data_IF_296220577875
#
_entry.id   IF_296220577875
#
_cell.length_a   1.000
_cell.length_b   1.000
_cell.length_c   1.000
_cell.angle_alpha   90.00
_cell.angle_beta   90.00
_cell.angle_gamma   90.00
#
_symmetry.space_group_name_H-M   'P 1'
#
loop_
_entity.id
_entity.type
_entity.pdbx_description
1 polymer ?
#
# COMPACT_ATOMS: atom_id res chain seq x y z
N UNK A 1 37.88 26.49 -5.22
CA UNK A 1 36.67 27.11 -6.24
C UNK A 1 36.54 25.97 -6.85
N UNK A 2 34.86 25.22 -6.79
CA UNK A 2 34.74 24.45 -7.38
C UNK A 2 33.03 25.21 -7.81
N UNK A 3 32.52 25.07 -9.42
CA UNK A 3 31.52 25.59 -9.96
C UNK A 3 30.48 25.24 -9.66
N UNK A 4 29.29 26.12 -9.19
CA UNK A 4 27.79 25.32 -8.88
C UNK A 4 26.94 25.91 -10.22
N UNK A 5 26.42 24.87 -10.66
CA UNK A 5 25.07 24.94 -11.52
C UNK A 5 23.96 24.83 -10.65
N UNK A 6 22.82 25.78 -11.30
CA UNK A 6 21.20 25.93 -10.35
C UNK A 6 20.85 25.11 -11.07
N UNK A 7 19.62 23.98 -10.46
CA UNK A 7 18.40 24.13 -11.33
C UNK A 7 16.94 24.47 -10.99
N UNK A 8 16.54 25.11 -11.72
CA UNK A 8 15.55 25.73 -11.79
C UNK A 8 13.93 24.93 -11.42
N UNK A 9 13.23 25.76 -10.28
CA UNK A 9 12.07 24.42 -9.97
C UNK A 9 11.02 25.76 -10.48
N UNK A 10 10.22 25.44 -11.22
CA UNK A 10 9.06 26.46 -12.06
C UNK A 10 7.64 25.58 -10.98
N UNK A 11 6.93 26.52 -10.26
CA UNK A 11 5.87 25.76 -9.93
C UNK A 11 4.58 25.91 -10.63
N UNK A 12 3.79 25.45 -11.11
CA UNK A 12 2.13 25.71 -11.07
C UNK A 12 1.37 24.82 -10.46
N UNK A 13 0.39 24.68 -9.68
CA UNK A 13 -0.80 24.86 -9.43
C UNK A 13 -2.12 24.58 -10.29
N UNK A 14 -2.88 23.76 -10.16
CA UNK A 14 -4.59 23.86 -9.46
C UNK A 14 -5.61 23.87 -8.61
N UNK A 15 -5.76 24.08 -7.99
CA UNK A 15 -7.63 24.03 -7.84
C UNK A 15 -8.13 22.67 -7.21
N UNK A 16 -7.92 22.77 -6.03
CA UNK A 16 -9.47 22.42 -5.24
C UNK A 16 -10.25 22.58 -5.41
N UNK A 17 -11.39 21.30 -5.32
CA UNK A 17 -12.82 21.20 -5.63
C UNK A 17 -13.41 20.12 -4.96
N UNK A 18 -13.57 20.76 -3.73
CA UNK A 18 -14.37 20.50 -2.51
C UNK A 18 -15.60 19.59 -3.22
N UNK A 19 -16.15 18.32 -2.73
CA UNK A 19 -17.34 17.70 -2.19
C UNK A 19 -17.64 17.40 -1.09
N UNK A 20 -18.63 17.40 -0.35
CA UNK A 20 -19.46 17.17 0.48
C UNK A 20 -20.23 16.36 1.13
N UNK A 21 -20.44 15.65 2.03
CA UNK A 21 -21.27 14.37 2.07
C UNK A 21 -21.32 13.29 1.14
N UNK A 22 -21.95 12.26 2.25
CA UNK A 22 -22.93 11.40 2.68
C UNK A 22 -22.59 9.93 3.64
N UNK A 23 -23.37 10.73 4.86
CA UNK A 23 -22.58 9.91 5.99
C UNK A 23 -23.76 8.52 5.60
N UNK A 24 -23.07 7.15 5.98
CA UNK A 24 -23.92 6.15 6.31
C UNK A 24 -23.49 4.77 7.09
N UNK A 25 -23.88 4.57 8.02
CA UNK A 25 -23.49 3.37 9.52
C UNK A 25 -24.01 2.46 8.63
N UNK A 26 -22.66 1.21 8.88
CA UNK A 26 -23.34 -0.17 9.01
C UNK A 26 -22.00 -0.78 9.33
N UNK A 27 -22.05 -1.57 10.55
CA UNK A 27 -21.20 -2.61 11.05
C UNK A 27 -20.54 -3.70 10.10
N UNK A 28 -19.84 -4.54 11.33
CA UNK A 28 -18.64 -4.93 10.30
C UNK A 28 -19.32 -6.44 10.08
N UNK A 29 -19.02 -7.21 8.72
CA UNK A 29 -19.23 -8.45 8.29
C UNK A 29 -17.66 -8.70 7.15
N UNK A 30 -17.51 -9.97 8.25
CA UNK A 30 -16.61 -11.07 7.83
C UNK A 30 -15.69 -11.00 6.33
N UNK A 31 -14.63 -11.03 6.63
CA UNK A 31 -13.35 -11.61 5.67
C UNK A 31 -14.18 -12.70 4.86
N UNK A 32 -14.41 -12.43 3.49
CA UNK A 32 -14.58 -13.53 2.61
C UNK A 32 -12.87 -13.71 2.08
N UNK A 33 -12.25 -14.84 2.54
CA UNK A 33 -11.03 -14.99 1.74
C UNK A 33 -11.58 -15.31 0.25
N UNK A 34 -10.25 -14.91 -0.51
CA UNK A 34 -10.64 -14.49 -1.67
C UNK A 34 -10.71 -15.93 -2.65
N UNK A 35 -11.80 -16.18 -3.73
CA UNK A 35 -11.67 -17.59 -4.45
C UNK A 35 -10.71 -17.64 -5.46
N UNK A 36 -10.02 -18.80 -5.37
CA UNK A 36 -8.58 -19.07 -6.01
C UNK A 36 -9.04 -19.37 -7.35
N UNK A 37 -8.28 -18.98 -8.72
CA UNK A 37 -8.90 -18.40 -10.03
C UNK A 37 -9.25 -20.43 -10.38
N UNK A 38 -9.82 -20.24 -11.14
CA UNK A 38 -11.21 -21.10 -11.96
C UNK A 38 -10.48 -22.42 -12.29
N UNK A 39 -9.59 -22.91 -12.04
CA UNK A 39 -9.60 -24.62 -12.31
C UNK A 39 -10.24 -25.28 -13.33
N UNK A 40 -11.91 -24.99 -12.67
CA UNK A 40 -12.73 -25.75 -13.85
C UNK A 40 -13.33 -26.11 -15.23
N UNK A 41 -12.78 -24.81 -15.88
CA UNK A 41 -13.59 -24.40 -17.03
C UNK A 41 -13.25 -25.07 -18.46
N UNK A 42 -12.08 -26.85 -17.95
CA UNK A 42 -11.43 -27.09 -18.99
C UNK A 42 -11.87 -28.62 -18.92
N UNK A 43 -13.55 -28.84 -18.24
CA UNK A 43 -13.85 -30.21 -18.51
C UNK A 43 -15.20 -30.57 -19.68
N UNK A 44 -15.04 -29.81 -20.58
CA UNK A 44 -16.18 -29.51 -21.45
C UNK A 44 -16.21 -30.16 -22.78
N UNK A 45 -14.83 -31.15 -23.22
CA UNK A 45 -14.53 -31.06 -24.32
C UNK A 45 -13.56 -32.42 -24.12
N UNK A 46 -14.16 -33.69 -23.86
CA UNK A 46 -13.72 -35.23 -23.57
C UNK A 46 -14.36 -36.08 -23.63
N UNK A 47 -14.73 -36.68 -25.32
CA UNK A 47 -15.43 -38.06 -25.09
C UNK A 47 -14.67 -38.87 -24.27
N UNK A 48 -16.25 -39.84 -23.85
CA UNK A 48 -15.93 -41.20 -22.79
C UNK A 48 -14.68 -41.33 -22.75
N UNK A 49 -13.98 -40.63 -21.80
CA UNK A 49 -13.19 -40.88 -21.17
C UNK A 49 -13.08 -42.47 -19.67
N UNK A 50 -12.28 -43.05 -19.78
CA UNK A 50 -12.83 -44.22 -19.17
C UNK A 50 -12.79 -43.65 -17.50
N UNK A 51 -13.75 -44.70 -16.63
CA UNK A 51 -13.43 -44.30 -15.36
C UNK A 51 -12.60 -44.41 -15.00
N UNK A 52 -11.16 -44.70 -15.11
CA UNK A 52 -9.89 -44.81 -14.52
C UNK A 52 -8.66 -43.82 -15.06
N UNK A 53 -9.24 -43.31 -15.87
CA UNK A 53 -8.71 -41.50 -16.09
C UNK A 53 -9.03 -40.48 -15.98
N UNK A 54 -10.78 -40.67 -15.48
CA UNK A 54 -11.49 -39.38 -14.77
C UNK A 54 -10.97 -39.58 -13.25
N UNK A 55 -10.56 -40.56 -12.56
CA UNK A 55 -9.88 -40.75 -11.33
C UNK A 55 -8.61 -40.55 -11.24
N UNK A 56 -7.86 -40.67 -12.49
CA UNK A 56 -6.13 -40.28 -12.80
C UNK A 56 -5.93 -38.54 -12.78
N UNK A 57 -6.95 -38.22 -13.42
CA UNK A 57 -6.89 -36.44 -13.70
C UNK A 57 -7.97 -35.79 -12.65
N UNK A 58 -8.60 -35.94 -11.51
CA UNK A 58 -8.51 -36.04 -10.64
C UNK A 58 -7.79 -36.10 -9.12
N UNK A 59 -7.09 -36.81 -9.12
CA UNK A 59 -5.90 -36.82 -8.25
C UNK A 59 -4.78 -36.26 -8.21
N UNK A 60 -4.53 -36.01 -10.39
CA UNK A 60 -3.56 -34.88 -10.30
C UNK A 60 -4.34 -33.46 -10.23
N UNK A 61 -5.34 -33.43 -10.59
CA UNK A 61 -5.73 -31.94 -9.57
C UNK A 61 -5.78 -31.80 -8.39
N UNK A 62 -5.96 -32.79 -7.49
CA UNK A 62 -5.88 -32.23 -6.00
C UNK A 62 -4.52 -32.32 -6.07
N UNK A 63 -3.86 -33.03 -6.24
CA UNK A 63 -2.07 -32.98 -5.72
C UNK A 63 -1.80 -31.61 -6.37
N UNK A 64 -2.12 -31.10 -6.95
CA UNK A 64 -1.31 -29.44 -7.66
C UNK A 64 -2.27 -28.79 -6.74
N UNK A 65 -3.75 -29.13 -6.40
CA UNK A 65 -3.93 -27.58 -5.64
C UNK A 65 -3.56 -28.13 -4.07
N UNK A 66 -3.26 -29.08 -3.60
CA UNK A 66 -2.52 -29.49 -1.94
C UNK A 66 -0.93 -28.82 -2.12
N UNK A 67 -0.26 -28.96 -3.42
CA UNK A 67 0.86 -27.92 -3.30
C UNK A 67 0.97 -26.70 -3.80
N UNK A 68 -0.44 -26.02 -4.46
CA UNK A 68 -0.44 -24.75 -4.08
C UNK A 68 -0.99 -23.99 -2.95
N UNK A 69 -1.65 -25.04 -1.97
CA UNK A 69 -1.67 -24.54 -0.98
C UNK A 69 -0.53 -24.36 0.11
N UNK A 70 0.13 -25.29 0.37
CA UNK A 70 1.61 -25.51 0.97
C UNK A 70 2.51 -24.35 0.31
N UNK A 71 2.53 -24.30 -0.85
CA UNK A 71 2.80 -23.24 -1.57
C UNK A 71 2.36 -21.52 -1.01
N UNK A 72 1.07 -21.40 -0.61
CA UNK A 72 0.57 -20.57 -0.14
C UNK A 72 0.31 -20.12 1.31
N UNK A 73 0.81 -21.47 1.87
CA UNK A 73 0.49 -21.47 3.95
C UNK A 73 2.24 -21.25 3.58
N UNK A 74 3.54 -21.68 3.19
CA UNK A 74 4.32 -21.07 3.06
C UNK A 74 4.80 -19.68 3.05
N UNK A 75 3.98 -18.94 2.29
CA UNK A 75 3.89 -17.71 1.57
C UNK A 75 3.44 -16.45 3.05
N UNK A 76 2.30 -17.09 3.31
CA UNK A 76 1.57 -16.82 4.42
C UNK A 76 2.73 -16.69 6.09
N UNK A 77 3.07 -17.53 5.87
CA UNK A 77 4.28 -17.82 7.37
C UNK A 77 5.30 -16.97 6.96
N UNK A 78 6.09 -16.39 5.70
CA UNK A 78 6.89 -15.49 5.49
C UNK A 78 6.33 -14.04 5.46
N UNK A 79 5.21 -13.89 5.51
CA UNK A 79 4.95 -12.58 5.45
C UNK A 79 4.48 -12.45 7.03
N UNK A 80 4.57 -13.46 7.07
CA UNK A 80 3.94 -13.39 9.15
C UNK A 80 5.49 -12.97 9.67
N UNK A 81 6.49 -13.88 9.49
CA UNK A 81 7.65 -13.12 10.24
C UNK A 81 8.03 -12.03 9.49
N UNK A 82 8.04 -11.38 8.36
CA UNK A 82 8.28 -10.19 7.95
C UNK A 82 7.99 -9.03 8.71
N UNK A 83 6.20 -9.37 8.92
CA UNK A 83 5.88 -8.84 9.81
C UNK A 83 6.27 -8.17 11.15
N UNK A 84 6.82 -9.11 11.85
CA UNK A 84 6.85 -9.32 13.01
C UNK A 84 8.42 -8.87 13.38
N UNK A 85 9.44 -8.85 12.28
CA UNK A 85 10.11 -8.16 12.64
C UNK A 85 10.33 -6.41 11.95
N UNK A 86 9.25 -6.09 11.53
CA UNK A 86 9.26 -5.26 10.82
C UNK A 86 8.86 -3.96 12.33
N UNK A 87 7.52 -4.69 13.10
CA UNK A 87 7.10 -4.62 14.12
C UNK A 87 8.20 -3.90 15.45
N UNK A 88 9.05 -5.58 15.29
CA UNK A 88 10.56 -5.26 16.44
C UNK A 88 11.43 -4.03 15.77
N UNK A 89 11.52 -3.88 14.31
CA UNK A 89 12.64 -2.78 14.25
C UNK A 89 12.19 -1.71 14.05
N UNK A 90 10.46 -0.91 14.50
CA UNK A 90 9.62 -0.04 14.65
C UNK A 90 10.03 0.32 16.17
N UNK A 91 10.14 -0.75 16.82
CA UNK A 91 9.82 -0.85 18.49
C UNK A 91 11.30 -0.30 18.87
N UNK A 92 12.53 -1.05 18.67
CA UNK A 92 13.89 -0.39 18.19
C UNK A 92 14.11 0.99 17.59
N UNK A 93 13.67 1.53 16.85
CA UNK A 93 13.87 2.74 16.63
C UNK A 93 12.97 3.76 17.38
N UNK A 94 11.90 3.53 17.87
CA UNK A 94 11.33 4.03 18.85
C UNK A 94 12.34 4.75 20.05
N UNK A 95 12.70 3.26 20.35
CA UNK A 95 13.45 2.89 21.74
C UNK A 95 14.57 4.21 21.51
N UNK A 96 15.94 3.60 19.94
CA UNK A 96 16.46 4.60 20.15
C UNK A 96 16.47 6.18 19.94
N UNK A 97 15.25 6.73 19.26
CA UNK A 97 15.07 7.83 19.07
C UNK A 97 14.91 8.43 20.93
N UNK A 98 13.89 7.94 21.47
CA UNK A 98 13.88 8.15 23.09
C UNK A 98 15.39 8.48 23.51
N UNK A 99 16.44 7.48 23.83
CA UNK A 99 17.42 7.58 24.04
C UNK A 99 18.60 8.85 23.72
N UNK A 100 17.84 9.19 22.05
CA UNK A 100 18.72 10.36 21.69
C UNK A 100 18.08 11.55 21.97
N UNK A 101 17.17 11.79 22.52
CA UNK A 101 15.92 12.85 22.94
C UNK A 101 16.79 12.85 24.64
N UNK A 102 16.76 11.59 25.51
CA UNK A 102 17.63 11.94 26.70
C UNK A 102 18.82 12.06 26.76
N UNK A 103 19.41 11.49 25.16
CA UNK A 103 21.21 12.39 25.70
C UNK A 103 21.60 13.91 24.95
N UNK A 104 20.56 13.91 24.34
CA UNK A 104 20.17 15.24 23.86
C UNK A 104 20.07 16.58 25.27
N UNK A 105 19.04 15.91 25.87
CA UNK A 105 18.76 17.35 27.25
C UNK A 105 19.60 16.44 28.55
N UNK A 106 20.44 15.40 28.63
CA UNK A 106 21.46 15.33 29.58
C UNK A 106 22.61 16.56 28.66
N UNK A 107 22.57 16.57 27.62
CA UNK A 107 24.25 17.55 26.89
C UNK A 107 23.80 18.80 27.29
N UNK A 108 22.47 19.32 27.09
CA UNK A 108 22.19 20.61 27.25
C UNK A 108 22.25 20.81 28.52
N UNK A 109 21.97 20.04 29.54
CA UNK A 109 21.60 20.34 30.79
C UNK A 109 23.54 20.53 31.53
N UNK A 110 24.18 19.94 31.20
CA UNK A 110 25.61 19.63 31.67
C UNK A 110 26.33 20.81 30.32
N UNK A 111 25.71 21.11 29.53
CA UNK A 111 26.58 22.62 28.88
C UNK A 111 26.28 23.69 29.70
N UNK A 112 24.98 23.83 30.10
CA UNK A 112 24.46 24.94 30.88
C UNK A 112 25.19 24.75 32.14
N UNK A 113 25.41 23.62 32.93
CA UNK A 113 25.98 23.31 34.09
C UNK A 113 27.65 23.76 34.12
N UNK A 114 27.92 23.37 32.90
CA UNK A 114 30.07 24.10 32.62
C UNK A 114 29.66 25.44 32.48
N UNK A 115 28.94 26.09 31.95
CA UNK A 115 28.37 27.41 31.45
C UNK A 115 28.58 28.08 32.78
N UNK A 116 27.33 27.97 33.72
CA UNK A 116 27.63 28.10 34.53
C UNK A 116 28.68 27.95 35.69
N UNK A 117 29.70 26.84 36.00
CA UNK A 117 30.98 26.97 36.36
C UNK A 117 31.95 27.62 36.00
N UNK A 118 32.00 28.23 34.65
CA UNK A 118 32.85 29.42 33.91
C UNK A 118 32.36 29.88 34.53
N UNK A 119 31.37 30.72 34.52
CA UNK A 119 31.05 32.14 35.06
C UNK A 119 31.28 32.12 36.45
N UNK A 120 31.31 31.04 37.27
CA UNK A 120 31.57 31.35 38.55
C UNK A 120 33.21 31.55 38.57
N UNK A 121 34.01 30.71 37.98
CA UNK A 121 35.38 30.46 38.24
C UNK A 121 36.14 32.05 37.56
N UNK A 122 35.37 32.18 36.51
CA UNK A 122 35.48 33.77 36.10
C UNK A 122 35.39 34.91 37.52
N UNK A 123 34.05 34.40 37.86
CA UNK A 123 33.89 35.40 39.31
C UNK A 123 34.76 35.25 40.42
N UNK A 124 35.17 34.27 40.73
CA UNK A 124 36.12 33.72 41.70
C UNK A 124 37.09 34.34 41.64
N UNK A 125 38.07 33.78 40.01
CA UNK A 125 39.31 34.68 40.08
C UNK A 125 39.15 36.01 39.66
N UNK A 126 38.45 37.14 39.30
CA UNK A 126 38.76 38.26 39.58
C UNK A 126 38.68 38.71 40.64
N UNK A 127 38.50 38.16 42.04
CA UNK A 127 37.57 38.41 43.38
C UNK A 127 39.16 37.83 43.63
N UNK A 128 40.05 36.50 43.79
CA UNK A 128 41.37 36.22 43.99
C UNK A 128 42.34 37.24 43.37
N UNK A 129 42.43 37.62 42.20
CA UNK A 129 43.48 38.34 41.14
C UNK A 129 43.23 40.08 41.94
N UNK A 130 42.24 40.68 42.93
CA UNK A 130 42.07 41.16 43.02
C UNK A 130 42.22 41.29 44.49
N UNK A 131 42.81 40.33 45.34
CA UNK A 131 42.96 40.25 46.77
C UNK A 131 44.43 39.99 46.93
N UNK A 132 44.83 38.73 45.64
CA UNK A 132 46.52 39.12 45.31
C UNK A 132 47.27 40.77 45.32
N UNK A 133 46.83 41.64 44.10
CA UNK A 133 46.78 42.78 43.83
C UNK A 133 47.14 43.92 44.60
N UNK A 134 45.71 43.43 46.05
CA UNK A 134 45.82 44.16 47.09
C UNK A 134 46.85 43.99 48.49
N UNK A 135 47.01 42.77 48.34
CA UNK A 135 48.47 42.35 49.29
C UNK A 135 49.57 42.86 48.67
N UNK A 136 50.13 42.96 47.24
CA UNK A 136 51.18 43.22 46.45
C UNK A 136 51.15 45.07 47.06
N UNK A 137 50.36 45.61 46.51
CA UNK A 137 50.06 47.05 47.14
C UNK A 137 50.37 47.27 48.20
N UNK A 138 50.10 46.04 49.50
CA UNK A 138 50.19 46.31 50.89
C UNK A 138 51.73 46.23 51.32
N UNK A 139 52.58 45.30 50.38
CA UNK A 139 53.58 44.91 50.46
C UNK A 139 54.50 46.14 49.50
N UNK A 140 54.34 46.21 49.05
CA UNK A 140 55.13 47.43 48.29
C UNK A 140 55.10 49.09 48.92
N UNK A 141 53.80 49.24 49.50
CA UNK A 141 53.63 50.46 50.73
C UNK A 141 54.60 50.05 51.81
N UNK A 142 54.56 49.11 52.58
CA UNK A 142 55.63 48.43 53.69
C UNK A 142 56.78 48.91 53.32
N UNK A 143 57.24 48.41 52.14
CA UNK A 143 58.59 48.58 51.36
C UNK A 143 59.00 49.86 51.17
N UNK A 144 58.36 50.80 50.97
CA UNK A 144 58.18 52.21 50.63
C UNK A 144 58.33 53.01 51.98
N UNK A 145 57.78 52.18 52.86
CA UNK A 145 57.99 52.66 53.81
C UNK A 145 59.22 52.67 54.86
N UNK A 146 59.56 51.17 55.26
CA UNK A 146 60.79 50.84 55.29
C UNK A 146 62.03 51.67 55.02
N UNK A 147 61.58 51.95 53.19
CA UNK A 147 62.87 52.62 52.49
C UNK A 147 63.09 53.96 53.07
N UNK A 148 62.01 54.83 53.64
CA UNK A 148 62.18 56.05 53.60
C UNK A 148 62.83 56.04 55.36
N UNK A 149 62.44 54.83 56.30
CA UNK A 149 62.98 55.52 57.64
C UNK A 149 64.42 54.75 57.78
N UNK A 150 64.53 53.72 56.32
CA UNK A 150 66.03 53.61 56.52
C UNK A 150 67.12 55.00 56.04
N UNK A 151 66.57 55.59 55.41
CA UNK A 151 66.65 56.85 54.47
C UNK A 151 67.51 57.80 55.49
N UNK A 152 66.32 58.08 56.71
CA UNK A 152 66.39 58.71 57.89
C UNK A 152 67.44 58.09 58.50
N UNK A 153 67.84 57.18 59.22
CA UNK A 153 68.71 56.64 59.51
C UNK A 153 70.10 56.29 58.92
N UNK A 154 70.16 56.59 57.92
CA UNK A 154 71.51 56.92 57.22
C UNK A 154 71.78 58.43 57.05
N UNK A 155 70.65 59.45 56.98
CA UNK A 155 70.99 60.50 57.29
C UNK A 155 71.49 60.50 59.10
N UNK A 156 71.01 60.36 60.09
CA UNK A 156 71.53 60.40 61.15
C UNK A 156 72.38 59.80 61.49
N UNK A 157 72.55 58.35 61.31
CA UNK A 157 74.10 58.11 60.85
C UNK A 157 75.27 59.17 60.44
N UNK A 158 74.93 59.44 59.03
CA UNK A 158 76.02 60.78 58.58
C UNK A 158 76.21 62.02 59.50
N UNK A 159 74.99 62.30 60.32
CA UNK A 159 74.94 63.38 61.17
C UNK A 159 75.60 63.01 62.35
N UNK A 160 75.50 62.08 63.17
CA UNK A 160 76.51 61.49 64.06
C UNK A 160 78.10 61.07 63.47
N UNK A 161 78.28 60.94 62.38
CA UNK A 161 79.41 60.70 61.71
C UNK A 161 80.50 61.84 61.79
N UNK A 162 79.71 62.68 61.18
CA UNK A 162 80.51 64.49 60.74
C UNK A 162 80.54 65.27 62.10
N UNK A 163 79.60 65.13 63.43
CA UNK A 163 79.74 65.46 64.76
C UNK A 163 81.41 64.81 64.84
N UNK A 164 81.32 63.61 65.00
CA UNK A 164 82.33 62.38 65.42
C UNK A 164 83.85 63.18 64.81
N UNK A 165 83.50 63.21 63.55
CA UNK A 165 84.89 63.49 62.60
C UNK A 165 85.28 65.27 63.02
N UNK A 166 84.33 66.12 63.87
CA UNK A 166 84.35 68.04 64.09
C UNK A 166 85.06 67.77 65.41
N UNK A 167 84.39 66.67 66.34
CA UNK A 167 85.07 66.64 67.41
C UNK A 167 86.56 66.35 67.52
N UNK A 168 87.40 65.15 66.69
CA UNK A 168 88.67 65.35 66.91
C UNK A 168 89.27 65.90 65.90
N UNK A 169 88.71 66.72 65.17
CA UNK A 169 89.84 67.82 64.48
C UNK A 169 90.14 69.01 65.15
N UNK A 170 89.92 69.33 66.57
CA UNK A 170 90.34 70.38 67.60
C UNK A 170 91.68 70.81 67.71
N UNK A 171 92.11 69.20 67.74
CA UNK A 171 93.30 68.68 68.10
C UNK A 171 94.99 68.93 67.33
N UNK A 172 94.85 69.55 66.21
CA UNK A 172 95.50 69.59 65.21
C UNK A 172 96.00 70.77 64.26
N UNK A 173 96.36 72.03 65.55
CA UNK A 173 97.85 72.43 64.90
C UNK A 173 97.82 74.13 65.49
N UNK A 174 99.56 73.90 66.72
CA UNK A 174 100.46 74.43 66.99
C UNK A 174 100.62 76.14 67.47
N UNK A 175 101.50 76.75 67.69
CA UNK A 175 102.88 75.81 68.58
C UNK A 175 103.36 77.36 69.90
N UNK A 176 103.74 76.19 70.83
CA UNK A 176 105.14 76.53 71.81
C UNK A 176 105.03 78.16 72.15
N UNK A 177 104.94 77.75 73.45
CA UNK A 177 106.20 78.92 74.48
C UNK A 177 105.18 78.90 76.14
N UNK A 178 105.64 78.62 77.19
CA UNK A 178 105.65 79.50 78.22
C UNK A 178 104.74 79.09 79.94
N UNK A 179 105.31 78.14 80.23
CA UNK A 179 105.21 77.81 82.38
C UNK A 179 103.65 78.30 82.38
N UNK A 180 102.98 77.82 82.63
CA UNK A 180 102.43 77.24 84.18
C UNK A 180 101.95 76.03 84.37
N UNK A 181 101.91 75.31 85.37
CA UNK A 181 101.11 73.64 86.45
C UNK A 181 100.22 74.01 86.86
N UNK A 182 99.01 74.10 87.18
CA UNK A 182 97.95 74.01 87.36
C UNK A 182 97.09 73.77 87.28
N UNK A 183 96.10 72.59 87.48
CA UNK A 183 94.67 71.96 87.51
C UNK A 183 94.25 71.98 86.13
N UNK A 184 93.75 71.10 85.33
CA UNK A 184 94.05 69.51 85.20
C UNK A 184 92.05 69.13 85.98
N UNK A 185 91.09 68.99 85.34
CA UNK A 185 89.94 68.62 84.51
C UNK A 185 89.00 68.92 83.71
N UNK A 186 89.48 68.66 82.90
CA UNK A 186 88.61 69.23 81.35
C UNK A 186 88.67 67.92 80.24
N UNK A 187 89.80 67.03 80.07
CA UNK A 187 89.60 66.08 78.91
C UNK A 187 88.92 65.02 79.25
N UNK A 188 88.42 64.55 80.72
CA UNK A 188 87.27 63.31 81.11
C UNK A 188 85.83 63.64 80.04
N UNK A 189 85.34 64.55 80.42
CA UNK A 189 83.98 65.11 79.89
C UNK A 189 83.94 64.95 78.00
N UNK A 190 85.41 65.21 77.90
CA UNK A 190 85.46 65.01 76.09
C UNK A 190 85.35 63.52 75.74
N UNK A 191 85.96 62.62 76.75
CA UNK A 191 85.99 61.48 76.32
C UNK A 191 84.73 60.58 76.03
N UNK A 192 84.05 60.75 77.75
CA UNK A 192 82.46 60.51 77.88
C UNK A 192 81.77 60.85 76.40
N UNK A 193 81.77 61.90 76.18
CA UNK A 193 81.07 62.71 74.96
C UNK A 193 81.31 61.96 73.99
N UNK A 194 82.95 61.43 73.53
CA UNK A 194 83.19 60.63 72.54
C UNK A 194 82.12 59.48 72.55
N UNK A 195 82.79 58.35 73.68
CA UNK A 195 82.03 57.56 73.93
C UNK A 195 80.89 57.12 74.03
N UNK A 196 80.09 58.11 74.05
CA UNK A 196 78.62 58.61 74.15
C UNK A 196 78.22 58.53 72.54
N UNK A 197 78.41 59.81 71.72
CA UNK A 197 78.45 59.60 70.85
C UNK A 197 78.92 58.43 69.65
N UNK A 198 80.20 57.40 69.79
CA UNK A 198 80.33 56.30 69.46
C UNK A 198 79.41 55.17 69.90
N UNK A 199 78.25 55.29 71.07
CA UNK A 199 77.45 54.02 71.48
C UNK A 199 76.49 54.13 70.47
N UNK A 200 75.89 55.68 70.51
CA UNK A 200 74.91 56.18 69.87
C UNK A 200 74.87 55.47 68.49
N UNK A 201 76.18 55.93 67.49
CA UNK A 201 76.19 55.64 66.22
C UNK A 201 76.64 53.90 66.46
N UNK A 202 77.01 53.57 67.12
CA UNK A 202 76.80 52.22 67.00
C UNK A 202 75.21 50.92 67.00
N UNK A 203 74.69 51.95 67.96
CA UNK A 203 72.91 51.57 67.79
C UNK A 203 72.56 51.90 66.45
N UNK A 204 72.58 53.24 65.96
CA UNK A 204 72.34 53.69 65.47
C UNK A 204 72.77 52.79 63.26
N UNK A 205 74.27 52.39 63.65
CA UNK A 205 74.22 51.08 62.71
C UNK A 205 73.70 50.24 62.25
N UNK A 206 73.24 49.41 63.79
CA UNK A 206 72.34 48.21 64.01
C UNK A 206 71.35 48.74 63.46
N UNK A 207 70.53 49.31 64.04
CA UNK A 207 69.20 49.87 63.31
C UNK A 207 68.92 50.00 62.23
N UNK A 208 69.99 50.45 61.58
CA UNK A 208 70.23 50.57 60.21
C UNK A 208 70.63 49.27 59.80
N UNK A 209 71.27 48.15 59.84
CA UNK A 209 71.47 46.77 59.37
C UNK A 209 70.18 46.15 59.51
N UNK A 210 69.63 46.37 60.66
CA UNK A 210 68.15 46.07 61.03
C UNK A 210 66.91 46.20 59.81
N UNK A 211 66.74 47.36 59.63
CA UNK A 211 66.69 47.68 58.72
C UNK A 211 66.65 47.69 57.17
N UNK A 212 67.35 47.63 56.76
CA UNK A 212 68.24 47.23 55.36
C UNK A 212 67.95 45.53 55.44
N UNK A 213 67.96 44.60 56.36
CA UNK A 213 67.78 43.11 56.63
C UNK A 213 66.07 42.91 56.62
N UNK A 214 65.38 44.25 56.76
CA UNK A 214 63.87 43.98 56.82
C UNK A 214 63.52 44.22 55.23
N UNK A 215 63.81 45.13 54.37
CA UNK A 215 63.76 45.77 53.36
C UNK A 215 64.21 44.54 52.48
N UNK A 216 65.44 43.76 52.46
CA UNK A 216 65.90 43.17 51.57
C UNK A 216 65.23 41.22 51.83
N UNK A 217 64.20 40.80 53.04
CA UNK A 217 62.96 40.10 53.60
C UNK A 217 61.85 40.78 52.42
N UNK A 218 61.62 42.05 52.83
CA UNK A 218 60.24 42.37 52.04
C UNK A 218 60.43 42.06 50.24
N UNK A 219 61.81 42.23 49.84
CA UNK A 219 61.57 42.13 48.45
C UNK A 219 61.68 40.92 48.22
N UNK A 220 62.64 39.97 49.11
CA UNK A 220 61.99 38.77 48.75
C UNK A 220 60.43 37.90 48.51
N UNK A 221 60.32 38.60 49.94
CA UNK A 221 58.48 38.15 50.03
C UNK A 221 57.80 38.58 48.42
N UNK A 222 58.04 40.11 47.82
CA UNK A 222 57.21 40.37 47.39
C UNK A 222 57.95 39.56 45.58
N UNK A 223 58.98 39.28 45.54
CA UNK A 223 59.60 38.34 44.62
C UNK A 223 58.67 37.04 44.25
N UNK A 224 58.58 36.42 45.55
CA UNK A 224 57.73 35.38 45.45
C UNK A 224 56.71 35.64 45.27
N UNK A 225 55.39 36.17 45.53
CA UNK A 225 54.28 36.67 45.68
C UNK A 225 53.83 36.99 43.78
N UNK A 226 54.81 37.71 43.79
CA UNK A 226 54.90 37.99 42.26
C UNK A 226 54.96 37.10 40.98
N UNK A 227 55.66 35.73 41.55
CA UNK A 227 55.75 34.16 40.70
C UNK A 227 55.03 33.57 40.89
N UNK A 228 54.31 33.32 42.07
CA UNK A 228 52.89 32.71 42.55
C UNK A 228 52.28 33.51 41.74
N UNK A 229 51.51 34.91 42.14
CA UNK A 229 50.45 35.23 40.96
C UNK A 229 50.36 35.18 39.64
N UNK A 230 51.95 34.92 39.18
CA UNK A 230 52.07 34.22 37.70
C UNK A 230 51.64 33.13 37.29
N UNK A 231 52.27 31.82 38.73
CA UNK A 231 51.74 30.71 38.14
C UNK A 231 50.57 30.74 38.15
N UNK A 232 49.67 30.70 39.18
CA UNK A 232 48.61 30.67 39.22
C UNK A 232 47.80 31.60 37.74
N UNK A 233 47.88 32.61 37.39
CA UNK A 233 47.55 33.43 36.37
C UNK A 233 47.71 32.42 35.45
N UNK A 234 49.00 31.44 35.23
CA UNK A 234 49.07 30.52 34.10
C UNK A 234 48.11 29.81 34.26
N UNK A 235 47.68 29.21 35.17
CA UNK A 235 47.11 28.22 35.71
C UNK A 235 45.41 28.89 35.17
N UNK A 236 45.35 29.30 35.71
CA UNK A 236 43.97 29.82 35.43
C UNK A 236 43.67 30.15 33.69
N UNK A 237 44.91 30.96 32.93
CA UNK A 237 44.73 31.14 31.47
C UNK A 237 44.60 29.36 30.94
N UNK A 238 45.24 28.26 31.24
CA UNK A 238 44.85 27.41 30.32
C UNK A 238 43.71 26.92 31.26
N UNK A 239 43.50 26.57 32.17
CA UNK A 239 42.08 26.12 32.29
C UNK A 239 40.79 26.92 31.26
N UNK A 240 40.59 28.04 31.41
CA UNK A 240 39.93 28.77 30.64
C UNK A 240 39.95 28.24 28.77
N UNK A 241 41.22 28.29 28.46
CA UNK A 241 41.61 27.39 26.97
C UNK A 241 40.67 26.45 26.99
N UNK A 242 41.23 25.54 27.91
CA UNK A 242 40.51 24.45 27.82
C UNK A 242 38.85 24.47 28.18
N UNK A 243 38.85 25.25 28.73
CA UNK A 243 36.77 25.17 29.05
C UNK A 243 36.42 25.28 27.15
N UNK A 244 36.95 26.58 27.53
CA UNK A 244 36.56 27.21 26.17
C UNK A 244 36.63 26.04 24.38
N UNK A 245 37.92 25.36 24.75
CA UNK A 245 37.79 24.47 23.61
C UNK A 245 36.80 23.29 23.89
N UNK A 246 35.93 22.89 25.23
CA UNK A 246 34.99 21.87 25.15
C UNK A 246 33.97 22.82 24.74
N UNK A 247 33.52 23.60 25.33
CA UNK A 247 32.38 24.08 25.07
C UNK A 247 32.23 24.76 23.48
N UNK A 248 33.18 24.94 22.65
CA UNK A 248 32.86 24.61 21.46
C UNK A 248 32.82 23.62 20.83
N UNK A 249 33.44 22.22 21.14
CA UNK A 249 33.09 21.12 20.70
C UNK A 249 31.47 20.61 21.16
N UNK A 250 31.23 21.06 22.40
CA UNK A 250 29.87 20.61 22.64
C UNK A 250 28.58 21.31 21.65
N UNK A 251 29.07 22.70 20.92
CA UNK A 251 28.59 23.37 20.71
C UNK A 251 28.11 22.99 19.05
N UNK A 252 29.25 22.40 18.13
CA UNK A 252 29.42 21.29 17.18
C UNK A 252 28.46 20.49 17.52
N UNK A 253 28.85 19.67 18.81
CA UNK A 253 27.79 18.34 18.38
C UNK A 253 26.72 18.64 18.41
N UNK A 254 26.11 19.71 19.68
CA UNK A 254 24.70 20.16 19.57
C UNK A 254 23.99 20.42 18.34
N UNK A 255 24.84 21.01 17.40
CA UNK A 255 24.52 21.42 16.22
C UNK A 255 24.29 20.41 15.33
N UNK A 256 25.09 19.35 15.39
CA UNK A 256 25.09 17.95 14.45
C UNK A 256 23.79 17.29 15.03
N UNK A 257 23.71 17.08 16.50
CA UNK A 257 22.07 16.73 16.87
C UNK A 257 21.10 17.36 16.42
N UNK A 258 20.80 18.85 16.25
CA UNK A 258 19.90 19.12 15.58
C UNK A 258 19.68 19.00 14.25
N UNK A 259 20.80 18.91 13.22
CA UNK A 259 20.89 18.67 11.85
C UNK A 259 19.91 17.21 11.72
N UNK A 260 20.43 16.13 12.23
CA UNK A 260 20.03 14.77 12.43
C UNK A 260 18.71 15.04 12.71
N UNK A 261 18.29 15.59 13.96
CA UNK A 261 16.42 15.47 14.06
C UNK A 261 15.78 16.12 13.11
N UNK A 262 16.38 17.09 12.76
CA UNK A 262 15.46 17.71 11.38
C UNK A 262 15.18 16.71 9.96
N UNK A 263 16.41 16.19 9.76
CA UNK A 263 16.46 15.14 8.46
C UNK A 263 15.61 13.94 9.36
N UNK A 264 15.16 13.46 10.46
CA UNK A 264 14.78 12.56 11.01
C UNK A 264 12.94 12.64 10.77
N UNK A 265 13.15 14.44 11.09
CA UNK A 265 11.57 14.58 10.79
C UNK A 265 10.78 14.80 9.42
N UNK A 266 12.01 15.33 8.22
CA UNK A 266 12.09 14.55 7.19
C UNK A 266 11.59 13.67 6.35
N UNK A 267 12.46 12.58 6.70
CA UNK A 267 11.99 11.23 6.60
C UNK A 267 10.94 10.62 7.27
N UNK A 268 10.05 11.39 8.31
CA UNK A 268 8.82 10.76 9.02
C UNK A 268 7.86 11.60 8.48
N UNK A 269 8.31 12.49 7.57
CA UNK A 269 6.90 13.05 6.93
C UNK A 269 7.15 12.40 5.87
N UNK A 270 8.17 11.93 4.90
CA UNK A 270 7.74 11.35 3.82
C UNK A 270 7.61 9.77 3.84
N UNK A 271 7.92 9.04 5.07
CA UNK A 271 7.22 7.75 5.73
C UNK A 271 5.42 8.09 5.48
N UNK A 272 5.37 8.76 6.18
CA UNK A 272 3.92 9.24 6.21
C UNK A 272 3.20 9.44 4.82
N UNK A 273 3.67 10.34 3.88
CA UNK A 273 2.87 10.53 2.58
C UNK A 273 3.34 9.43 1.88
N UNK A 274 4.35 8.32 2.15
CA UNK A 274 4.43 6.38 1.07
C UNK A 274 3.55 5.73 1.91
N UNK A 275 2.87 6.13 3.31
CA UNK A 275 1.82 5.18 3.53
C UNK A 275 0.75 5.99 3.01
N UNK A 276 -0.06 7.18 3.14
CA UNK A 276 -1.13 7.75 2.49
C UNK A 276 -1.50 7.19 1.02
N UNK A 277 -0.06 6.79 0.22
CA UNK A 277 -0.15 6.37 -1.33
C UNK A 277 -0.54 5.03 -1.49
N UNK A 278 0.17 4.61 -0.54
CA UNK A 278 -0.23 2.55 -0.49
C UNK A 278 -1.40 2.38 0.07
N UNK A 279 -2.63 3.08 1.18
CA UNK A 279 -3.57 2.97 1.28
C UNK A 279 -4.74 3.39 0.17
N UNK A 280 -4.43 4.54 -0.57
CA UNK A 280 -4.68 4.51 -1.83
C UNK A 280 -4.36 3.84 -2.80
N UNK A 281 -3.71 3.11 -2.85
CA UNK A 281 -3.46 2.20 -4.22
C UNK A 281 -3.93 1.05 -3.71
N UNK A 282 -3.93 0.48 -2.34
CA UNK A 282 -4.90 -0.52 -2.13
C UNK A 282 -6.35 -0.62 -2.09
N UNK A 283 -7.01 0.86 -1.70
CA UNK A 283 -8.43 1.27 -1.76
C UNK A 283 -8.53 1.24 -3.78
N UNK A 284 -7.74 1.52 -4.07
CA UNK A 284 -7.62 1.07 -5.92
C UNK A 284 -7.88 -0.16 -5.92
N UNK A 285 -6.90 -0.55 -5.91
CA UNK A 285 -7.26 -2.61 -6.01
C UNK A 285 -8.34 -3.28 -5.32
N UNK A 286 -9.00 -2.61 -4.51
CA UNK A 286 -10.32 -3.04 -3.91
C UNK A 286 -10.92 -2.49 -4.81
N UNK A 287 -11.42 -1.75 -5.36
CA UNK A 287 -12.11 -1.26 -6.43
C UNK A 287 -12.06 -2.19 -7.66
N UNK A 288 -10.44 -2.28 -7.90
CA UNK A 288 -10.87 -2.73 -9.22
C UNK A 288 -11.26 -4.50 -8.84
N UNK A 289 -10.75 -5.35 -7.47
CA UNK A 289 -11.56 -6.17 -7.88
C UNK A 289 -12.85 -6.49 -7.49
N UNK A 290 -13.49 -5.54 -6.89
CA UNK A 290 -15.20 -5.38 -6.85
C UNK A 290 -15.62 -4.94 -8.56
N UNK A 291 -15.27 -4.40 -9.08
CA UNK A 291 -15.32 -4.62 -10.94
C UNK A 291 -15.48 -5.56 -11.43
N UNK A 292 -13.82 -6.12 -11.45
CA UNK A 292 -13.56 -7.67 -11.62
C UNK A 292 -14.88 -8.94 -11.21
N UNK A 293 -14.98 -8.75 -10.06
CA UNK A 293 -16.50 -9.73 -9.44
C UNK A 293 -17.64 -9.75 -10.01
N UNK A 294 -17.93 -7.82 -10.30
CA UNK A 294 -19.23 -7.73 -11.14
C UNK A 294 -19.16 -8.39 -12.09
N UNK A 295 -18.16 -8.28 -13.34
CA UNK A 295 -18.03 -8.39 -14.42
C UNK A 295 -17.90 -9.85 -14.66
N UNK A 296 -17.45 -10.41 -14.09
CA UNK A 296 -17.30 -12.19 -13.77
C UNK A 296 -18.96 -12.45 -13.59
N UNK A 297 -19.47 -11.85 -12.85
CA UNK A 297 -21.10 -12.18 -12.23
C UNK A 297 -22.17 -11.98 -13.34
N UNK A 298 -21.80 -10.95 -13.94
CA UNK A 298 -22.36 -10.78 -15.74
C UNK A 298 -22.49 -11.64 -16.77
N UNK A 299 -20.86 -11.80 -16.32
CA UNK A 299 -20.60 -13.13 -17.53
C UNK A 299 -21.08 -14.45 -17.61
N UNK A 300 -21.46 -14.94 -16.03
CA UNK A 300 -22.14 -16.30 -16.16
C UNK A 300 -23.75 -15.65 -15.60
N UNK A 301 -24.15 -14.61 -15.40
CA UNK A 301 -25.79 -14.39 -15.78
C UNK A 301 -25.65 -14.74 -17.77
N UNK A 302 -24.75 -14.42 -18.45
CA UNK A 302 -25.14 -14.17 -19.47
C UNK A 302 -25.13 -15.73 -20.57
N UNK A 303 -24.01 -16.23 -19.98
CA UNK A 303 -23.97 -17.87 -20.06
C UNK A 303 -25.24 -18.51 -19.81
N UNK A 304 -25.61 -18.71 -18.70
CA UNK A 304 -26.82 -19.27 -18.61
C UNK A 304 -27.75 -19.02 -19.16
N UNK A 305 -27.91 -17.59 -19.79
CA UNK A 305 -29.00 -17.43 -20.80
C UNK A 305 -28.57 -18.07 -22.37
N UNK A 306 -27.40 -17.84 -22.60
CA UNK A 306 -27.14 -18.46 -24.10
C UNK A 306 -27.66 -20.23 -23.51
N UNK A 307 -27.38 -21.28 -22.54
CA UNK A 307 -27.77 -22.37 -21.85
C UNK A 307 -29.05 -22.33 -22.33
N UNK A 308 -29.69 -21.73 -21.90
CA UNK A 308 -31.07 -21.68 -21.78
C UNK A 308 -31.60 -21.66 -23.26
N UNK A 309 -30.96 -20.25 -23.83
CA UNK A 309 -31.64 -20.14 -25.38
C UNK A 309 -31.08 -21.13 -26.40
N UNK A 310 -30.14 -22.13 -26.45
CA UNK A 310 -29.36 -23.13 -26.65
C UNK A 310 -30.54 -24.56 -26.59
N UNK A 311 -30.86 -24.49 -25.54
CA UNK A 311 -31.65 -25.54 -25.01
C UNK A 311 -33.36 -25.51 -25.48
N UNK A 312 -33.57 -24.23 -25.61
CA UNK A 312 -35.21 -23.84 -25.87
C UNK A 312 -34.98 -24.12 -27.57
N UNK A 313 -33.78 -23.55 -28.16
CA UNK A 313 -33.67 -24.11 -29.45
C UNK A 313 -34.00 -25.64 -30.17
N UNK A 314 -32.66 -26.60 -29.41
CA UNK A 314 -32.79 -27.53 -29.50
C UNK A 314 -34.48 -28.67 -29.37
N UNK A 315 -35.07 -28.08 -28.56
CA UNK A 315 -36.17 -28.17 -28.10
C UNK A 315 -37.46 -28.09 -29.32
N UNK A 316 -37.17 -26.95 -29.84
CA UNK A 316 -37.77 -26.73 -30.84
C UNK A 316 -37.54 -27.14 -32.11
N UNK A 317 -35.99 -27.86 -31.96
CA UNK A 317 -35.94 -28.57 -33.51
C UNK A 317 -36.15 -30.09 -33.24
N UNK A 318 -36.08 -30.52 -31.88
CA UNK A 318 -37.11 -31.92 -32.33
C UNK A 318 -38.64 -32.05 -32.65
N UNK A 319 -39.45 -30.71 -31.98
CA UNK A 319 -40.82 -30.56 -31.81
C UNK A 319 -40.90 -30.45 -33.57
N UNK A 320 -39.91 -29.55 -34.45
CA UNK A 320 -40.34 -29.44 -35.70
C UNK A 320 -39.76 -30.60 -36.32
N UNK A 321 -38.90 -31.12 -35.98
CA UNK A 321 -38.65 -33.22 -36.46
C UNK A 321 -39.70 -34.04 -36.22
N UNK A 322 -40.63 -33.79 -35.33
CA UNK A 322 -41.93 -34.73 -35.00
C UNK A 322 -42.85 -34.37 -36.13
N UNK A 323 -43.26 -32.68 -35.85
CA UNK A 323 -44.36 -32.17 -37.13
C UNK A 323 -44.14 -32.55 -38.63
N UNK A 324 -43.01 -32.64 -39.29
CA UNK A 324 -42.17 -33.27 -40.09
C UNK A 324 -42.80 -34.74 -40.15
N UNK A 325 -42.18 -35.78 -39.56
CA UNK A 325 -42.98 -36.87 -39.57
C UNK A 325 -44.84 -37.00 -39.41
N UNK A 326 -45.29 -36.19 -38.36
CA UNK A 326 -46.48 -36.34 -38.94
C UNK A 326 -47.40 -36.10 -40.07
N UNK A 327 -46.44 -35.17 -40.42
CA UNK A 327 -46.95 -34.21 -41.66
C UNK A 327 -46.71 -34.95 -42.79
N UNK A 328 -45.37 -36.10 -42.96
CA UNK A 328 -45.48 -37.56 -44.03
C UNK A 328 -46.06 -38.45 -43.41
N UNK A 329 -46.76 -38.48 -42.71
CA UNK A 329 -47.56 -40.15 -41.96
C UNK A 329 -49.05 -39.30 -42.67
N UNK A 330 -49.86 -37.96 -42.25
CA UNK A 330 -50.98 -37.97 -42.67
C UNK A 330 -50.91 -37.74 -44.64
N UNK A 331 -49.79 -36.92 -45.16
CA UNK A 331 -49.43 -37.15 -46.50
C UNK A 331 -49.56 -38.32 -47.32
N UNK A 332 -48.72 -39.54 -46.88
CA UNK A 332 -49.08 -40.75 -47.05
C UNK A 332 -50.73 -41.29 -46.78
N UNK A 333 -50.98 -41.56 -45.79
CA UNK A 333 -52.49 -41.81 -45.26
C UNK A 333 -53.35 -40.87 -46.47
N UNK A 334 -53.60 -39.24 -46.60
CA UNK A 334 -53.86 -38.73 -47.99
C UNK A 334 -53.93 -39.64 -49.11
N UNK A 335 -52.54 -40.25 -49.64
CA UNK A 335 -52.29 -40.31 -51.06
C UNK A 335 -53.51 -42.06 -51.09
N UNK A 336 -52.95 -42.35 -49.46
CA UNK A 336 -54.00 -44.08 -50.06
C UNK A 336 -55.27 -43.90 -49.98
N UNK A 337 -56.05 -42.77 -49.14
CA UNK A 337 -56.98 -42.86 -49.35
C UNK A 337 -57.69 -42.31 -50.79
N UNK A 338 -56.93 -41.37 -51.22
CA UNK A 338 -57.44 -41.17 -52.87
C UNK A 338 -56.72 -41.74 -53.84
N UNK A 339 -56.23 -42.61 -53.80
CA UNK A 339 -55.72 -44.05 -54.51
C UNK A 339 -56.98 -45.11 -54.62
N UNK A 340 -57.74 -44.94 -52.92
CA UNK A 340 -58.72 -45.85 -52.98
C UNK A 340 -60.28 -45.26 -52.99
N UNK A 341 -60.00 -43.96 -53.16
CA UNK A 341 -61.30 -43.11 -53.83
C UNK A 341 -61.11 -43.36 -55.52
N UNK A 342 -59.69 -43.05 -55.99
CA UNK A 342 -59.73 -43.24 -57.95
C UNK A 342 -60.09 -44.96 -57.62
N UNK A 343 -59.90 -46.01 -57.16
CA UNK A 343 -60.44 -47.56 -57.60
C UNK A 343 -61.67 -47.72 -57.58
N UNK A 344 -62.67 -47.07 -56.41
CA UNK A 344 -64.30 -47.00 -56.11
C UNK A 344 -64.48 -46.25 -57.30
N UNK A 345 -63.73 -45.14 -57.84
CA UNK A 345 -64.65 -44.29 -59.38
C UNK A 345 -64.38 -45.01 -60.19
N UNK A 346 -63.55 -45.88 -60.62
CA UNK A 346 -63.24 -47.02 -61.49
C UNK A 346 -64.09 -47.63 -61.46
N UNK A 347 -64.49 -48.84 -60.34
CA UNK A 347 -65.15 -49.49 -60.39
C UNK A 347 -66.95 -48.98 -59.85
N UNK A 348 -67.37 -47.99 -60.12
CA UNK A 348 -68.66 -47.47 -60.45
C UNK A 348 -68.77 -46.98 -62.34
N UNK A 349 -67.54 -46.56 -62.82
CA UNK A 349 -67.39 -46.07 -63.96
C UNK A 349 -68.16 -48.01 -64.41
N UNK A 350 -67.19 -48.61 -64.25
CA UNK A 350 -67.06 -50.23 -64.61
C UNK A 350 -68.72 -50.52 -64.07
N UNK A 351 -69.28 -49.98 -63.09
CA UNK A 351 -70.86 -50.86 -63.02
C UNK A 351 -71.71 -50.31 -63.69
N UNK A 352 -71.66 -48.89 -64.00
CA UNK A 352 -72.15 -47.81 -64.83
C UNK A 352 -71.99 -48.44 -66.35
N UNK A 353 -71.34 -49.08 -66.93
CA UNK A 353 -70.63 -49.74 -68.43
C UNK A 353 -71.68 -51.56 -68.10
N UNK A 354 -71.67 -51.59 -66.88
CA UNK A 354 -72.58 -53.28 -66.73
C UNK A 354 -73.89 -52.89 -66.68
N UNK A 355 -74.21 -51.62 -66.09
CA UNK A 355 -76.13 -51.05 -66.21
C UNK A 355 -76.20 -50.92 -67.77
N UNK A 356 -75.33 -50.25 -68.45
CA UNK A 356 -75.74 -50.15 -69.50
C UNK A 356 -76.12 -51.00 -70.90
N UNK A 357 -74.88 -52.03 -70.51
CA UNK A 357 -74.83 -53.16 -70.99
C UNK A 357 -76.23 -54.09 -70.34
N UNK A 358 -76.71 -54.23 -69.50
CA UNK A 358 -78.47 -54.53 -69.23
C UNK A 358 -79.00 -53.86 -69.50
N UNK A 359 -79.03 -52.94 -69.63
CA UNK A 359 -80.21 -51.79 -70.21
C UNK A 359 -80.16 -52.20 -71.89
N UNK A 360 -79.06 -52.32 -72.71
CA UNK A 360 -79.77 -52.75 -73.97
C UNK A 360 -79.75 -54.10 -73.79
N UNK A 361 -79.38 -55.52 -73.36
CA UNK A 361 -80.00 -56.72 -73.09
C UNK A 361 -81.41 -56.60 -72.71
N UNK A 362 -82.32 -55.79 -71.86
CA UNK A 362 -83.47 -55.44 -71.36
C UNK A 362 -84.15 -54.86 -72.80
N UNK A 363 -83.84 -54.35 -73.25
CA UNK A 363 -84.52 -53.52 -74.73
C UNK A 363 -84.14 -54.77 -75.60
N UNK A 364 -83.26 -55.55 -76.30
CA UNK A 364 -82.89 -56.75 -76.88
C UNK A 364 -84.28 -57.50 -76.92
N UNK A 365 -84.24 -58.15 -75.73
CA UNK A 365 -85.20 -59.01 -74.96
C UNK A 365 -86.94 -58.36 -75.04
N UNK A 366 -87.48 -57.56 -75.15
CA UNK A 366 -87.97 -56.35 -75.04
C UNK A 366 -88.65 -56.54 -76.40
N UNK A 367 -87.84 -56.56 -77.57
CA UNK A 367 -87.66 -56.78 -78.71
C UNK A 367 -88.09 -57.55 -79.43
N UNK A 368 -87.33 -59.01 -79.15
CA UNK A 368 -87.80 -60.07 -79.20
C UNK A 368 -88.71 -60.75 -78.90
N UNK A 369 -89.28 -60.29 -77.27
CA UNK A 369 -90.73 -60.65 -76.85
C UNK A 369 -91.78 -59.90 -78.08
N UNK A 370 -91.43 -58.89 -78.35
CA UNK A 370 -92.71 -58.33 -79.45
C UNK A 370 -92.59 -59.20 -80.54
N UNK A 371 -91.25 -59.97 -80.94
CA UNK A 371 -91.36 -60.36 -82.50
C UNK A 371 -91.97 -61.15 -82.15
N UNK A 372 -91.57 -62.54 -81.28
CA UNK A 372 -92.58 -63.74 -81.01
C UNK A 372 -93.90 -63.41 -79.92
N UNK A 373 -93.88 -62.48 -79.83
CA UNK A 373 -95.56 -62.22 -79.44
C UNK A 373 -96.36 -62.10 -80.92
N UNK A 374 -95.83 -60.98 -81.57
CA UNK A 374 -96.06 -61.00 -83.03
C UNK A 374 -96.41 -62.13 -84.40
N UNK A 375 -95.12 -63.38 -83.85
CA UNK A 375 -95.28 -64.59 -84.47
C UNK A 375 -96.34 -65.43 -83.54
N UNK A 376 -96.56 -65.53 -82.18
CA UNK A 376 -97.41 -66.38 -81.55
C UNK A 376 -98.71 -65.61 -82.32
N UNK A 377 -99.45 -64.20 -82.62
CA UNK A 377 -100.46 -63.26 -82.79
C UNK A 377 -100.53 -64.01 -84.60
N UNK A 378 -99.63 -64.33 -85.13
CA UNK A 378 -99.40 -65.01 -86.58
C UNK A 378 -100.29 -66.39 -86.41
N UNK A 379 -99.85 -67.18 -85.83
CA UNK A 379 -99.47 -68.20 -85.10
C UNK A 379 -101.25 -68.48 -84.98
N UNK A 380 -101.87 -67.54 -83.66
CA UNK A 380 -103.24 -67.79 -83.48
C UNK A 380 -103.91 -67.55 -84.70
N UNK A 381 -103.80 -66.82 -85.76
CA UNK A 381 -104.54 -66.21 -87.14
C UNK A 381 -104.73 -67.03 -87.72
N UNK A 382 -103.37 -67.77 -87.86
CA UNK A 382 -102.98 -68.92 -88.88
C UNK A 382 -104.33 -70.08 -88.44
N UNK A 383 -104.01 -70.45 -86.64
CA UNK A 383 -104.55 -71.50 -86.32
C UNK A 383 -106.76 -71.14 -86.17
N UNK A 384 -106.77 -69.97 -85.88
CA UNK A 384 -107.90 -69.43 -85.75
C UNK A 384 -108.85 -69.59 -87.78
N UNK A 385 -108.18 -69.26 -88.58
CA UNK A 385 -108.24 -69.45 -89.76
C UNK A 385 -108.19 -70.83 -90.41
N UNK A 386 -107.58 -71.48 -89.79
CA UNK A 386 -107.91 -73.08 -90.12
C UNK A 386 -109.40 -73.85 -89.19
N UNK A 387 -109.65 -73.61 -88.12
CA UNK A 387 -110.72 -73.64 -87.63
C UNK A 387 -111.97 -73.00 -88.16
N UNK A 388 -111.76 -71.80 -88.85
CA UNK A 388 -112.59 -71.51 -89.77
C UNK A 388 -113.32 -72.57 -91.21
N UNK A 389 -111.54 -72.73 -91.65
CA UNK A 389 -111.68 -73.82 -92.71
C UNK A 389 -112.32 -74.94 -92.39
N UNK A 390 -111.95 -75.58 -91.19
CA UNK A 390 -112.63 -76.51 -90.54
C UNK A 390 -114.38 -76.73 -90.52
N UNK A 391 -114.43 -75.59 -89.74
CA UNK A 391 -116.09 -75.02 -90.18
C UNK A 391 -116.92 -74.80 -90.80
N UNK A 392 -115.85 -74.44 -91.89
CA UNK A 392 -116.03 -74.39 -94.06
C UNK A 392 -116.67 -75.45 -94.13
N UNK A 393 -115.44 -76.44 -93.81
CA UNK A 393 -115.96 -78.58 -94.51
C UNK A 393 -116.91 -79.16 -93.88
N UNK A 394 -117.36 -78.89 -92.85
CA UNK A 394 -118.28 -78.89 -91.50
C UNK A 394 -119.87 -78.92 -92.53
N UNK A 395 -120.17 -77.61 -92.46
CA UNK A 395 -121.02 -77.20 -92.77
C UNK A 395 -121.29 -77.71 -94.49
N UNK A 396 -120.21 -78.05 -95.17
CA UNK A 396 -120.38 -78.49 -96.51
C UNK A 396 -120.99 -80.23 -96.32
N UNK A 397 -120.30 -80.51 -95.63
CA UNK A 397 -120.74 -82.25 -95.47
C UNK A 397 -122.12 -82.55 -94.71
N UNK A 398 -122.38 -80.83 -94.08
CA UNK A 398 -123.89 -81.21 -93.18
C UNK A 398 -125.11 -80.87 -94.66
N UNK A 399 -124.87 -80.07 -95.94
CA UNK A 399 -125.23 -80.13 -97.23
C UNK A 399 -125.68 -81.26 -97.68
N UNK A 400 -124.89 -82.01 -97.19
CA UNK A 400 -124.51 -83.39 -98.63
C UNK A 400 -125.91 -84.39 -97.64
N UNK A 401 -126.37 -84.43 -96.66
CA UNK A 401 -127.08 -85.81 -96.29
C UNK A 401 -128.45 -85.45 -96.01
N UNK A 402 -129.47 -84.87 -96.95
CA UNK A 402 -130.76 -85.15 -96.74
C UNK A 402 -131.16 -84.28 -97.94
N UNK A 403 -131.75 -85.12 -99.08
CA UNK A 403 -133.28 -85.19 -99.83
C UNK A 403 -133.08 -86.52 -100.93
N UNK A 404 -134.13 -87.31 -101.12
CA UNK A 404 -133.51 -88.58 -102.07
C UNK A 404 -135.06 -88.72 -103.41
N UNK A 405 -134.31 -89.98 -104.20
CA UNK A 405 -135.74 -90.64 -105.39
C UNK A 405 -135.61 -90.40 -106.26
N UNK A 406 -135.12 -90.35 -107.85
CA UNK A 406 -136.02 -91.14 -108.83
C UNK A 406 -135.39 -91.22 -109.97
N UNK A 407 -134.98 -92.20 -110.53
CA UNK A 407 -134.72 -92.93 -112.05
C UNK A 407 -134.04 -91.60 -112.82
N UNK A 408 -133.07 -93.07 -113.80
CA UNK A 408 -133.20 -92.70 -115.00
C UNK A 408 -131.86 -93.34 -115.85
N UNK A 409 -132.30 -94.50 -116.30
CA UNK A 409 -132.00 -95.23 -117.09
C UNK A 409 -130.51 -95.48 -118.43
N UNK A 410 -129.64 -96.12 -118.64
CA UNK A 410 -128.76 -96.17 -119.89
C UNK A 410 -127.82 -94.88 -119.53
N UNK A 411 -126.43 -95.75 -120.46
CA UNK A 411 -125.76 -96.78 -121.45
C UNK A 411 -124.48 -96.78 -121.41
N UNK A 412 -123.41 -97.98 -121.73
CA UNK A 412 -122.67 -98.46 -122.66
C UNK A 412 -121.59 -97.17 -122.70
N UNK A 413 -120.58 -98.13 -122.86
CA UNK A 413 -119.10 -97.92 -123.53
C UNK A 413 -118.03 -97.29 -123.23
N UNK A 414 -116.82 -97.92 -122.72
CA UNK A 414 -115.45 -96.55 -122.72
C UNK A 414 -114.63 -97.33 -121.55
#
# INVERSE_FOLDING_TARGET
MPVVSPHKQGKSVPARTSLSGVTSTSSPKKKSVGAAPSLLQSLGESGAASPEESVEFLCKKFTSLFALLQQREGELQRERDARKLLEESQESAVSARQQLEQDRDALRTEVEALHSRMERSDNLNVAGLANMKADIRRLERERALLVEEKEKWEEEQSRLAGQLQQGGSSSSTAPRFGRSPEDGSHDGDQEEQQHDLESELNTVKLQRESLRAQCERKDTELRLQNERWKEEFNCFKLQKEDLQKTCRALATKSSRVNALLAETKELQQSLGAYKERLDALRAKNGKIESEAKLKDAKLEAVRESEDKMREQLRLEMAKNEELLADRKELEAGRVKLLQGLSSRSNQLDQKGEEIEALKRLVRELEEENKRLSGSKEGLCKAEAGHLEQIDTLKRERDSLQGKPAWGITASFQG
#
